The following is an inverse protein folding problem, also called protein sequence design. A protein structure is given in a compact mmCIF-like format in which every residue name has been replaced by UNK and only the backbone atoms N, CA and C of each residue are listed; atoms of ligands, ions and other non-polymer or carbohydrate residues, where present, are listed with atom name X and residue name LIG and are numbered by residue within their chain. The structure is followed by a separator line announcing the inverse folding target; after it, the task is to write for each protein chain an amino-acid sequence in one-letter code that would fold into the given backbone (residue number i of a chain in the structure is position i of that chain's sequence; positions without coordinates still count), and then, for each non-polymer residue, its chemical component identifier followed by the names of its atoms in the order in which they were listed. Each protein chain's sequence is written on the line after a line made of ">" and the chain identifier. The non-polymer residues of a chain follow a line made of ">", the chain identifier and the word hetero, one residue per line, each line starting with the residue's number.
data_IF_613650013589
#
_entry.id   IF_613650013589
#
_cell.length_a   1.000
_cell.length_b   1.000
_cell.length_c   1.000
_cell.angle_alpha   90.00
_cell.angle_beta   90.00
_cell.angle_gamma   90.00
#
_symmetry.space_group_name_H-M   'P 1'
#
loop_
_entity.id
_entity.type
_entity.pdbx_description
1 polymer ?
#
# COMPACT_ATOMS: atom_id res chain seq x y z
N UNK A 1 -21.89 -2.22 9.32
CA UNK A 1 -20.66 -2.86 9.94
C UNK A 1 -20.88 -3.54 10.90
N UNK A 2 -20.91 -3.15 12.45
CA UNK A 2 -21.20 -4.31 13.35
C UNK A 2 -21.58 -4.90 13.62
N UNK A 3 -22.56 -5.53 12.44
CA UNK A 3 -23.39 -7.03 12.31
C UNK A 3 -22.61 -7.54 11.35
N UNK A 4 -21.87 -7.01 10.30
CA UNK A 4 -21.08 -8.15 9.59
C UNK A 4 -20.30 -9.06 9.99
N UNK A 5 -20.62 -10.23 9.83
CA UNK A 5 -19.86 -11.86 10.25
C UNK A 5 -18.24 -11.47 9.85
N UNK A 6 -18.42 -11.47 8.80
CA UNK A 6 -16.63 -11.20 8.23
C UNK A 6 -16.14 -9.79 8.72
N UNK A 7 -16.45 -9.01 9.03
CA UNK A 7 -16.03 -7.63 9.64
C UNK A 7 -15.53 -8.08 11.24
N UNK A 8 -16.32 -8.83 12.05
CA UNK A 8 -15.85 -9.00 13.18
C UNK A 8 -14.94 -9.63 13.12
N UNK A 9 -14.96 -10.89 12.65
CA UNK A 9 -13.76 -12.31 12.36
C UNK A 9 -12.51 -11.23 11.94
N UNK A 10 -12.80 -10.41 10.77
CA UNK A 10 -11.35 -9.47 10.58
C UNK A 10 -10.80 -8.75 12.19
N UNK A 11 -11.51 -8.06 12.39
CA UNK A 11 -11.34 -7.46 13.80
C UNK A 11 -10.55 -8.30 14.94
N UNK A 12 -11.22 -9.61 15.28
CA UNK A 12 -11.20 -9.88 16.39
C UNK A 12 -10.24 -10.73 16.02
N UNK A 13 -9.84 -11.87 14.95
CA UNK A 13 -8.67 -12.40 14.87
C UNK A 13 -7.46 -10.81 14.88
N UNK A 14 -7.58 -10.27 13.94
CA UNK A 14 -6.49 -8.73 13.76
C UNK A 14 -6.21 -8.31 14.76
N UNK A 15 -6.93 -7.56 15.39
CA UNK A 15 -7.12 -6.89 16.75
C UNK A 15 -6.68 -7.10 17.74
N UNK A 16 -8.11 -7.88 18.35
CA UNK A 16 -8.53 -8.83 19.19
C UNK A 16 -7.52 -9.55 20.05
N UNK A 17 -7.23 -10.84 18.92
CA UNK A 17 -6.48 -11.77 19.13
C UNK A 17 -4.80 -11.48 18.95
N UNK A 18 -4.43 -10.25 18.30
CA UNK A 18 -3.05 -9.51 18.38
C UNK A 18 -2.36 -9.86 17.22
N UNK A 19 -3.03 -11.04 16.22
CA UNK A 19 -2.64 -10.98 15.27
C UNK A 19 -1.66 -10.15 14.19
N UNK A 20 -2.81 -9.05 13.90
CA UNK A 20 -1.93 -7.75 13.62
C UNK A 20 -0.55 -7.34 13.79
N UNK A 21 -0.25 -7.47 14.98
CA UNK A 21 0.92 -7.25 15.88
C UNK A 21 2.13 -6.97 15.40
N UNK A 22 2.32 -8.30 14.60
CA UNK A 22 3.67 -8.07 13.75
C UNK A 22 3.76 -7.28 12.50
N UNK A 23 2.96 -7.46 12.21
CA UNK A 23 2.80 -6.23 10.90
C UNK A 23 3.11 -4.88 11.46
N UNK A 24 2.63 -4.18 12.34
CA UNK A 24 3.05 -3.23 12.88
C UNK A 24 4.40 -3.25 13.50
N UNK A 25 4.53 -4.19 14.21
CA UNK A 25 6.11 -4.34 15.23
C UNK A 25 7.29 -4.11 14.04
N UNK A 26 6.63 -4.66 12.66
CA UNK A 26 7.70 -4.94 11.73
C UNK A 26 8.07 -3.16 11.07
N UNK A 27 6.51 -2.93 10.82
CA UNK A 27 6.20 -1.18 10.06
C UNK A 27 7.84 -0.94 11.22
N UNK A 28 7.48 -0.48 12.43
CA UNK A 28 8.16 0.21 13.54
C UNK A 28 9.79 -0.05 13.26
N UNK A 29 9.94 -1.18 13.38
CA UNK A 29 11.26 -1.70 13.11
C UNK A 29 12.38 -1.77 11.79
N UNK A 30 11.16 -1.94 10.74
CA UNK A 30 12.60 -0.70 9.72
C UNK A 30 12.21 0.65 9.19
N UNK A 31 11.21 0.79 9.81
CA UNK A 31 11.09 2.49 9.31
C UNK A 31 12.11 3.29 10.93
N UNK A 32 12.04 3.25 11.79
CA UNK A 32 12.70 3.82 13.24
C UNK A 32 14.28 3.68 12.56
N UNK A 33 15.24 2.06 12.17
CA UNK A 33 16.60 2.65 11.76
C UNK A 33 16.66 2.77 10.82
N UNK A 34 15.77 2.87 9.61
CA UNK A 34 15.98 3.78 8.66
C UNK A 34 15.77 5.25 8.74
N UNK A 35 15.12 5.81 9.50
CA UNK A 35 14.98 7.24 10.01
C UNK A 35 16.68 7.64 10.58
N UNK A 36 16.74 6.36 11.69
CA UNK A 36 18.12 7.20 12.11
C UNK A 36 19.12 6.87 11.48
N UNK A 37 19.67 5.72 10.91
CA UNK A 37 20.45 5.97 9.77
C UNK A 37 20.79 6.34 8.64
N UNK A 38 19.60 7.51 8.49
CA UNK A 38 19.56 8.53 7.57
C UNK A 38 19.95 9.75 8.19
N UNK A 39 19.57 10.23 9.24
CA UNK A 39 20.19 10.81 9.86
C UNK A 39 21.63 11.11 10.39
N UNK A 40 22.42 9.84 10.50
CA UNK A 40 23.61 9.92 10.93
C UNK A 40 24.41 9.68 9.74
N UNK A 41 23.89 8.57 8.50
CA UNK A 41 24.91 8.23 7.50
C UNK A 41 25.74 9.84 6.87
N UNK A 42 26.72 10.50 7.04
CA UNK A 42 26.90 11.06 6.00
C UNK A 42 26.76 10.70 4.59
N UNK A 43 26.04 11.94 3.84
CA UNK A 43 25.75 11.92 2.32
C UNK A 43 27.06 11.34 1.18
N UNK A 44 27.16 10.86 0.41
CA UNK A 44 28.13 9.97 -0.09
C UNK A 44 29.19 11.85 -0.89
N UNK A 45 28.54 12.51 -0.76
CA UNK A 45 29.17 13.83 -1.67
C UNK A 45 29.69 14.23 0.21
N UNK A 46 31.28 14.52 0.22
CA UNK A 46 31.96 14.64 0.89
C UNK A 46 31.61 16.74 1.46
N UNK A 47 31.38 17.14 0.63
CA UNK A 47 31.22 18.82 0.65
C UNK A 47 29.56 18.94 0.94
N UNK A 48 28.39 18.11 0.91
CA UNK A 48 27.39 18.63 1.71
C UNK A 48 27.25 17.34 3.27
N UNK A 49 27.80 17.99 4.31
CA UNK A 49 26.66 16.88 5.53
C UNK A 49 25.55 17.64 5.47
N UNK A 50 24.67 16.71 4.86
CA UNK A 50 23.54 17.17 4.76
C UNK A 50 21.90 15.83 4.78
N UNK A 51 22.87 15.26 5.59
CA UNK A 51 22.10 13.82 6.55
C UNK A 51 20.56 14.27 6.99
N UNK A 52 20.48 15.74 7.10
CA UNK A 52 19.21 15.91 7.66
C UNK A 52 18.45 16.25 5.98
N UNK A 53 18.49 16.67 5.33
CA UNK A 53 18.29 17.50 3.75
C UNK A 53 17.12 16.29 3.15
N UNK A 54 17.82 14.71 2.89
CA UNK A 54 17.12 13.41 2.47
C UNK A 54 16.14 12.99 3.52
N UNK A 55 16.70 12.45 4.84
CA UNK A 55 15.43 12.27 6.19
C UNK A 55 14.20 12.09 5.05
N UNK A 56 13.74 13.37 5.73
CA UNK A 56 12.16 12.95 5.08
C UNK A 56 12.12 12.12 3.59
N UNK A 57 12.81 12.87 2.75
CA UNK A 57 12.46 11.76 1.62
C UNK A 57 12.43 10.30 1.70
N UNK A 58 13.59 9.89 2.36
CA UNK A 58 13.78 8.77 2.42
C UNK A 58 12.72 8.09 3.41
N UNK A 59 12.41 8.69 4.50
CA UNK A 59 11.63 8.25 5.53
C UNK A 59 10.52 8.16 4.51
N UNK A 60 10.01 8.93 3.71
CA UNK A 60 8.23 8.97 3.27
C UNK A 60 8.24 7.85 1.86
N UNK A 61 9.28 7.66 1.28
CA UNK A 61 10.01 6.44 0.49
C UNK A 61 9.81 5.25 1.26
N UNK A 62 10.57 5.03 2.35
CA UNK A 62 10.48 3.98 3.27
C UNK A 62 9.20 3.28 4.05
N UNK A 63 8.17 4.32 4.14
CA UNK A 63 7.02 4.16 4.84
C UNK A 63 5.88 3.71 3.20
N UNK A 64 6.11 4.56 2.11
CA UNK A 64 5.05 3.93 0.96
C UNK A 64 5.67 2.55 0.80
N UNK A 65 6.77 2.12 0.77
CA UNK A 65 7.25 0.85 -0.01
C UNK A 65 6.12 -0.02 1.25
N UNK A 66 6.80 0.65 2.91
CA UNK A 66 6.84 -0.36 3.94
C UNK A 66 4.72 -0.74 3.70
N UNK A 67 4.00 0.59 3.48
CA UNK A 67 2.35 0.79 3.79
C UNK A 67 1.85 -0.30 2.45
N UNK A 68 2.52 -0.18 1.50
CA UNK A 68 2.32 -0.41 -0.29
C UNK A 68 1.85 -2.58 0.22
N UNK A 69 3.67 -2.89 1.06
CA UNK A 69 3.70 -4.06 0.61
C UNK A 69 2.81 -4.86 2.05
N UNK A 70 2.73 -3.95 3.34
CA UNK A 70 2.04 -4.40 4.11
C UNK A 70 0.40 -4.63 3.82
N UNK A 71 -0.05 -3.69 3.22
CA UNK A 71 -1.39 -3.39 2.54
C UNK A 71 -1.89 -4.49 1.68
N UNK A 72 -0.78 -4.85 1.02
CA UNK A 72 -1.09 -6.41 -0.17
C UNK A 72 -1.02 -7.30 0.69
N UNK A 73 -0.18 -8.15 1.72
CA UNK A 73 -0.18 -8.95 2.67
C UNK A 73 -1.06 -9.04 3.54
N UNK A 74 -1.76 -8.03 3.74
CA UNK A 74 -3.06 -8.08 4.95
C UNK A 74 -3.82 -8.23 4.05
N UNK A 75 -4.48 -7.27 3.07
CA UNK A 75 -5.16 -7.54 2.24
C UNK A 75 -5.67 -9.67 1.56
N UNK A 76 -4.22 -10.45 1.60
CA UNK A 76 -4.22 -11.45 1.09
C UNK A 76 -3.91 -12.07 2.41
N UNK A 77 -4.81 -11.82 3.25
CA UNK A 77 -4.77 -12.74 4.49
C UNK A 77 -3.35 -13.57 4.63
N UNK A 78 -2.05 -13.04 4.79
CA UNK A 78 -0.67 -13.68 4.50
C UNK A 78 -0.30 -14.20 5.82
N UNK A 79 -0.64 -13.30 6.96
CA UNK A 79 -0.51 -13.42 8.47
C UNK A 79 -0.56 -14.53 9.24
N UNK A 80 -2.47 -14.57 8.79
CA UNK A 80 -3.23 -15.98 9.32
C UNK A 80 -4.36 -16.61 8.90
N UNK A 81 -3.30 -17.42 7.72
CA UNK A 81 -4.69 -17.53 6.42
C UNK A 81 -5.18 -19.09 6.88
N UNK A 82 -4.79 -19.73 8.25
CA UNK A 82 -5.63 -21.07 8.83
C UNK A 82 -6.51 -20.61 9.70
N UNK A 83 -6.69 -19.38 10.47
CA UNK A 83 -7.37 -18.94 11.06
C UNK A 83 -9.21 -18.05 10.27
N UNK A 84 -8.78 -17.75 9.40
CA UNK A 84 -9.72 -16.84 8.38
C UNK A 84 -10.50 -18.33 7.74
N UNK A 85 -12.00 -17.88 8.20
CA UNK A 85 -13.12 -18.48 7.19
C UNK A 85 -12.42 -18.91 5.80
N UNK A 86 -12.72 -19.58 5.13
CA UNK A 86 -12.67 -19.15 3.76
C UNK A 86 -13.59 -18.36 3.35
N UNK A 87 -13.93 -18.11 2.23
CA UNK A 87 -14.97 -17.25 1.52
C UNK A 87 -16.13 -17.50 0.58
N UNK A 88 -15.80 -19.36 0.46
CA UNK A 88 -16.51 -20.11 0.05
C UNK A 88 -17.74 -20.33 1.38
N UNK A 89 -16.99 -20.76 2.25
CA UNK A 89 -18.11 -20.64 3.84
C UNK A 89 -18.60 -19.37 3.85
N UNK A 90 -18.45 -18.15 3.86
CA UNK A 90 -19.27 -16.69 3.61
C UNK A 90 -20.15 -16.91 3.06
N UNK A 91 -19.71 -16.92 2.05
CA UNK A 91 -20.87 -16.96 0.83
C UNK A 91 -22.01 -18.08 0.45
N UNK A 92 -21.93 -19.45 0.49
CA UNK A 92 -22.51 -20.64 0.19
C UNK A 92 -22.91 -21.45 1.41
N UNK A 93 -22.29 -21.22 2.85
CA UNK A 93 -22.76 -22.13 3.99
C UNK A 93 -23.62 -21.00 4.91
N UNK A 94 -22.61 -19.34 4.78
CA UNK A 94 -23.53 -18.34 5.63
C UNK A 94 -24.82 -17.79 4.94
N UNK A 95 -24.70 -18.15 3.60
CA UNK A 95 -25.51 -16.95 2.36
C UNK A 95 -25.39 -15.69 2.88
N UNK A 96 -24.26 -15.27 2.59
CA UNK A 96 -23.49 -13.86 2.92
C UNK A 96 -23.68 -13.32 1.17
N UNK A 97 -23.95 -12.21 1.02
CA UNK A 97 -23.84 -11.66 -0.45
C UNK A 97 -22.49 -11.65 -0.62
N UNK A 98 -21.88 -11.12 -2.21
CA UNK A 98 -21.04 -11.11 -2.28
C UNK A 98 -20.27 -9.52 -2.05
N UNK A 99 -21.19 -8.57 -2.30
CA UNK A 99 -21.38 -6.97 -2.08
C UNK A 99 -21.26 -7.20 -0.37
N UNK A 100 -21.12 -7.73 0.86
CA UNK A 100 -21.25 -7.86 2.05
C UNK A 100 -19.68 -8.05 2.46
N UNK A 101 -19.38 -9.10 1.79
CA UNK A 101 -18.28 -9.71 1.82
C UNK A 101 -17.02 -8.95 1.47
N UNK A 102 -17.08 -8.38 0.26
CA UNK A 102 -16.31 -7.13 -0.32
C UNK A 102 -16.15 -5.70 0.56
N UNK A 103 -17.06 -5.44 0.44
CA UNK A 103 -17.29 -4.24 1.98
C UNK A 103 -16.32 -4.52 2.95
N UNK A 104 -16.81 -5.72 3.40
CA UNK A 104 -15.90 -5.83 4.52
C UNK A 104 -14.25 -5.96 4.76
N UNK A 105 -14.09 -6.58 3.44
CA UNK A 105 -12.78 -6.74 3.42
C UNK A 105 -12.36 -5.48 2.90
N UNK A 106 -12.79 -4.85 2.19
CA UNK A 106 -11.99 -3.35 1.79
C UNK A 106 -12.15 -1.91 2.79
N UNK A 107 -13.45 -2.57 4.07
CA UNK A 107 -13.19 -1.89 5.37
C UNK A 107 -11.90 -2.37 6.36
N UNK A 108 -11.45 -3.56 5.94
CA UNK A 108 -10.75 -4.26 6.81
C UNK A 108 -9.20 -3.37 6.36
N UNK A 109 -8.84 -3.71 4.90
CA UNK A 109 -7.80 -2.92 4.24
C UNK A 109 -7.96 -1.45 5.18
N UNK A 110 -8.96 -0.76 4.70
CA UNK A 110 -9.12 1.04 5.07
C UNK A 110 -8.63 0.96 6.49
N UNK A 111 -9.30 0.02 7.41
CA UNK A 111 -8.56 0.33 9.33
C UNK A 111 -7.47 -0.35 9.11
N UNK A 112 -6.57 -1.01 8.44
CA UNK A 112 -5.51 -1.42 8.87
C UNK A 112 -4.49 -0.20 7.71
N UNK A 113 -4.82 0.03 6.86
CA UNK A 113 -4.13 1.45 6.34
C UNK A 113 -4.30 2.76 7.46
N UNK A 114 -5.32 3.06 7.57
CA UNK A 114 -5.28 4.26 8.50
C UNK A 114 -4.50 4.12 9.76
N UNK A 115 -4.59 2.40 10.56
CA UNK A 115 -3.56 2.71 12.08
C UNK A 115 -2.18 2.63 11.17
N UNK A 116 -1.81 1.40 10.20
CA UNK A 116 -0.51 1.91 9.60
C UNK A 116 0.13 3.20 9.51
N UNK A 117 -0.86 4.55 8.96
CA UNK A 117 -0.80 5.56 8.58
C UNK A 117 -0.32 6.19 10.21
N UNK A 118 -1.21 5.81 11.07
CA UNK A 118 -1.25 6.71 12.63
C UNK A 118 -0.07 6.42 12.81
N UNK A 119 0.28 5.41 12.80
CA UNK A 119 2.15 4.48 13.55
C UNK A 119 3.20 5.08 12.77
N UNK A 120 2.97 5.83 11.49
CA UNK A 120 4.09 6.33 10.71
C UNK A 120 4.25 7.78 10.87
N UNK A 121 2.72 8.57 11.17
CA UNK A 121 2.77 9.79 10.88
C UNK A 121 3.78 10.95 11.87
N UNK A 122 3.87 10.04 13.57
CA UNK A 122 4.98 10.70 13.99
C UNK A 122 6.39 10.44 13.53
N UNK A 123 6.54 9.69 13.11
CA UNK A 123 7.80 9.93 12.59
C UNK A 123 7.74 10.41 11.03
N UNK A 124 7.43 10.68 10.78
CA UNK A 124 7.11 11.19 9.17
C UNK A 124 6.81 12.66 9.57
N UNK A 125 6.18 13.07 10.68
CA UNK A 125 6.27 14.95 11.19
C UNK A 125 7.55 15.14 11.66
N UNK A 126 8.40 14.25 12.46
CA UNK A 126 9.65 14.40 13.10
C UNK A 126 10.32 14.64 11.83
N UNK A 127 10.50 13.35 11.28
CA UNK A 127 11.49 14.00 10.31
C UNK A 127 11.15 15.02 9.09
N UNK A 128 10.37 15.15 8.82
CA UNK A 128 9.83 16.37 8.32
C UNK A 128 10.29 18.19 9.21
N UNK A 129 9.70 17.48 10.13
CA UNK A 129 10.55 18.80 10.96
C UNK A 129 12.28 19.18 10.82
N UNK A 130 12.95 18.02 11.31
CA UNK A 130 14.27 18.06 11.05
C UNK A 130 14.73 18.51 9.86
N UNK A 131 14.14 18.16 8.97
CA UNK A 131 14.21 18.08 7.03
C UNK A 131 14.28 19.66 7.24
N UNK A 132 13.12 20.25 7.68
CA UNK A 132 12.78 21.77 7.54
C UNK A 132 11.87 21.62 6.33
N UNK A 133 11.16 20.03 6.32
CA UNK A 133 10.56 20.01 5.06
C UNK A 133 9.00 20.87 5.08
N UNK A 134 8.14 21.33 4.24
CA UNK A 134 7.23 22.08 3.79
C UNK A 134 5.97 21.85 4.45
N UNK A 135 5.02 22.19 5.39
CA UNK A 135 4.21 21.52 6.25
C UNK A 135 3.16 20.91 4.62
N UNK A 136 2.86 21.72 3.44
CA UNK A 136 2.11 21.16 2.15
C UNK A 136 2.75 20.09 1.71
N UNK A 137 4.05 19.47 1.74
CA UNK A 137 4.67 18.63 1.06
C UNK A 137 4.40 17.31 2.32
N UNK A 138 4.11 17.82 3.49
CA UNK A 138 4.13 16.65 4.46
C UNK A 138 3.18 15.82 4.74
N UNK A 139 1.89 17.27 4.57
CA UNK A 139 0.41 16.57 4.10
C UNK A 139 0.25 16.07 2.75
N UNK A 140 0.64 16.40 1.78
CA UNK A 140 0.80 15.73 0.39
C UNK A 140 1.30 14.16 0.62
N UNK A 141 2.10 14.25 1.39
CA UNK A 141 2.90 12.63 1.56
C UNK A 141 2.31 12.04 2.37
N UNK A 142 1.26 12.25 3.72
CA UNK A 142 0.52 11.45 4.36
C UNK A 142 -0.82 11.44 3.42
N UNK A 143 -1.35 12.19 2.56
CA UNK A 143 -2.48 11.66 1.93
C UNK A 143 -2.03 10.73 0.48
N UNK A 144 -1.16 10.67 0.30
CA UNK A 144 -0.26 9.87 -0.71
C UNK A 144 0.02 8.75 -0.21
N UNK A 145 0.27 8.56 0.81
CA UNK A 145 0.59 7.13 1.31
C UNK A 145 -0.46 6.51 1.44
N UNK A 146 -1.64 6.63 2.11
CA UNK A 146 -3.07 5.77 1.90
C UNK A 146 -3.74 5.41 0.74
N UNK A 147 -3.18 6.86 -0.23
CA UNK A 147 -3.66 6.56 -1.58
C UNK A 147 -2.97 5.06 -2.57
N UNK A 148 -1.61 5.25 -2.16
CA UNK A 148 -0.65 3.92 -3.05
C UNK A 148 -1.17 2.42 -1.86
N UNK A 149 -1.26 2.51 -1.05
CA UNK A 149 -1.36 1.63 -0.38
C UNK A 149 -2.82 1.14 -0.37
N UNK A 150 -3.77 1.33 -1.15
CA UNK A 150 -5.01 1.17 -1.09
C UNK A 150 -5.02 0.76 -2.37
N UNK A 151 -4.38 1.30 -3.04
CA UNK A 151 -4.69 1.11 -4.79
C UNK A 151 -4.23 -0.23 -5.21
N UNK A 152 -2.95 -0.65 -4.49
CA UNK A 152 -1.98 -1.78 -4.25
C UNK A 152 -2.60 -3.04 -3.47
N UNK A 153 -3.24 -2.66 -2.45
CA UNK A 153 -3.68 -3.60 -1.57
C UNK A 153 -5.25 -4.11 -1.88
N UNK A 154 -5.61 -3.36 -2.66
CA UNK A 154 -6.94 -4.42 -3.57
C UNK A 154 -6.59 -5.22 -4.62
N UNK A 155 -5.19 -5.18 -4.74
CA UNK A 155 -5.01 -6.26 -6.07
C UNK A 155 -4.41 -7.61 -4.71
N UNK A 156 -4.36 -7.66 -3.90
CA UNK A 156 -4.17 -8.72 -2.60
C UNK A 156 -5.46 -9.18 -2.16
N UNK A 157 -6.71 -8.42 -2.16
CA UNK A 157 -7.99 -8.76 -2.43
C UNK A 157 -8.09 -9.83 -3.52
N UNK A 158 -7.84 -9.23 -4.21
CA UNK A 158 -8.22 -9.76 -5.61
C UNK A 158 -8.05 -10.98 -5.62
N UNK A 159 -6.25 -11.17 -5.66
CA UNK A 159 -5.54 -12.38 -5.42
C UNK A 159 -6.13 -13.53 -4.38
N UNK A 160 -6.40 -13.28 -3.04
CA UNK A 160 -6.96 -13.72 -2.54
C UNK A 160 -8.75 -14.42 -3.42
N UNK A 161 -9.16 -13.37 -3.99
CA UNK A 161 -10.65 -14.17 -4.41
C UNK A 161 -10.58 -15.04 -5.60
N UNK A 162 -9.44 -14.79 -5.99
CA UNK A 162 -9.24 -15.99 -7.34
C UNK A 162 -8.58 -16.52 -6.67
N UNK A 163 -7.53 -17.20 -6.00
CA UNK A 163 -6.32 -18.10 -5.90
C UNK A 163 -6.76 -18.65 -4.08
N UNK A 164 -7.79 -18.39 -3.65
CA UNK A 164 -7.82 -18.78 -2.11
C UNK A 164 -7.36 -20.00 -1.56
N UNK A 165 -7.57 -20.97 -2.20
CA UNK A 165 -6.96 -22.52 -1.74
C UNK A 165 -5.26 -22.22 -2.69
N UNK A 166 -5.12 -22.04 -3.38
CA UNK A 166 -3.48 -21.76 -3.64
C UNK A 166 -2.25 -20.50 -2.97
N UNK A 167 -2.36 -20.65 -1.76
CA UNK A 167 -1.66 -20.14 -1.39
C UNK A 167 -0.17 -19.66 -1.84
N UNK A 168 0.56 -20.88 -2.27
CA UNK A 168 1.67 -20.34 -2.98
C UNK A 168 1.53 -19.29 -4.17
N UNK A 169 0.78 -19.49 -4.65
CA UNK A 169 0.35 -18.36 -6.19
C UNK A 169 -0.17 -17.46 -5.75
N UNK A 170 -0.80 -17.17 -4.91
CA UNK A 170 -0.96 -16.01 -3.98
C UNK A 170 0.50 -15.02 -3.82
N UNK A 171 0.93 -15.77 -2.68
CA UNK A 171 1.95 -14.88 -2.13
C UNK A 171 3.68 -14.84 -3.56
N UNK A 172 3.59 -15.50 -4.68
CA UNK A 172 4.24 -15.30 -5.76
C UNK A 172 3.86 -14.34 -6.36
N UNK A 173 2.45 -13.75 -6.52
CA UNK A 173 1.85 -12.89 -7.10
C UNK A 173 2.24 -11.27 -6.36
N UNK A 174 2.21 -11.58 -5.32
CA UNK A 174 1.74 -10.13 -4.43
C UNK A 174 3.55 -9.95 -4.48
N UNK A 175 4.72 -10.93 -4.25
CA UNK A 175 5.70 -10.52 -4.52
C UNK A 175 6.28 -9.96 -5.63
N UNK A 176 5.68 -10.74 -6.91
CA UNK A 176 6.45 -10.21 -7.96
C UNK A 176 5.46 -8.95 -8.44
N UNK A 177 4.15 -8.98 -8.26
CA UNK A 177 3.79 -7.59 -8.22
C UNK A 177 4.75 -6.22 -7.32
N UNK A 178 4.61 -6.60 -6.32
CA UNK A 178 5.56 -5.31 -5.72
C UNK A 178 6.81 -5.34 -6.48
N UNK A 179 7.41 -6.29 -6.86
CA UNK A 179 8.90 -6.07 -7.31
C UNK A 179 8.49 -5.43 -9.28
N UNK A 180 7.54 -5.87 -9.50
CA UNK A 180 7.15 -5.23 -10.83
C UNK A 180 6.86 -3.59 -10.37
N UNK A 181 6.28 -2.97 -9.50
CA UNK A 181 5.86 -1.96 -8.85
C UNK A 181 6.93 -0.91 -9.11
N UNK A 182 8.40 -1.68 -8.13
CA UNK A 182 9.39 -1.07 -6.96
C UNK A 182 10.39 -0.85 -8.36
N UNK A 183 10.97 -2.22 -9.06
CA UNK A 183 11.62 -2.04 -10.26
C UNK A 183 11.51 -2.15 -11.47
N UNK A 184 10.32 -2.64 -11.64
CA UNK A 184 10.27 -2.81 -13.27
C UNK A 184 9.49 -0.91 -13.56
N UNK A 185 8.51 -0.47 -12.67
CA UNK A 185 7.83 0.63 -13.54
C UNK A 185 8.71 1.28 -12.98
N UNK A 186 10.12 1.87 -12.90
CA UNK A 186 11.32 2.54 -12.92
C UNK A 186 11.63 3.16 -14.64
N UNK A 187 11.81 1.69 -15.10
CA UNK A 187 12.05 1.55 -16.36
C UNK A 187 10.96 1.94 -17.55
N UNK A 188 10.18 1.73 -17.03
CA UNK A 188 9.14 2.17 -17.98
C UNK A 188 8.69 3.49 -18.30
N UNK A 189 8.31 4.25 -17.78
CA UNK A 189 7.98 5.50 -17.45
C UNK A 189 8.27 5.86 -16.19
N UNK A 190 8.97 7.39 -15.71
CA UNK A 190 9.30 7.11 -14.27
C UNK A 190 7.99 7.78 -13.52
N UNK A 191 7.64 8.76 -14.27
CA UNK A 191 5.87 9.12 -13.62
C UNK A 191 5.25 7.89 -13.12
N UNK A 192 5.43 6.60 -13.99
CA UNK A 192 4.31 5.76 -13.46
C UNK A 192 4.77 5.10 -12.00
N UNK A 193 6.19 5.03 -12.04
CA UNK A 193 6.88 4.78 -10.31
C UNK A 193 6.21 5.68 -9.13
N UNK A 194 5.79 5.22 -8.40
CA UNK A 194 5.22 5.71 -7.16
C UNK A 194 6.45 6.18 -6.37
N UNK A 195 7.48 5.45 -6.05
CA UNK A 195 8.86 5.91 -5.48
C UNK A 195 9.75 7.07 -6.13
N UNK A 196 9.51 7.31 -7.56
CA UNK A 196 10.12 8.15 -8.66
C UNK A 196 9.30 9.13 -8.15
N UNK A 197 7.62 9.14 -8.48
CA UNK A 197 7.22 10.22 -8.61
C UNK A 197 7.03 10.91 -6.71
N UNK A 198 7.44 10.25 -5.86
CA UNK A 198 7.05 11.20 -4.84
C UNK A 198 8.38 11.84 -4.47
N UNK A 199 9.87 11.41 -4.98
CA UNK A 199 10.98 11.62 -4.71
C UNK A 199 11.29 13.21 -5.52
N UNK A 200 10.50 12.84 -6.95
CA UNK A 200 10.66 14.27 -7.55
C UNK A 200 9.56 15.05 -7.20
N UNK A 201 8.09 14.47 -6.99
CA UNK A 201 7.28 15.52 -6.20
C UNK A 201 7.96 16.44 -5.01
N UNK A 202 8.79 15.55 -3.96
CA UNK A 202 9.65 16.09 -2.51
C UNK A 202 10.57 16.63 -3.37
N UNK A 203 11.21 16.72 -4.61
CA UNK A 203 12.79 17.50 -5.16
C UNK A 203 12.01 18.67 -5.77
N UNK A 204 10.60 18.67 -5.89
CA UNK A 204 10.25 19.88 -6.56
C UNK A 204 10.71 20.29 -7.91
N UNK A 205 10.75 18.93 -8.71
CA UNK A 205 11.64 18.56 -9.93
C UNK A 205 9.91 18.21 -10.69
N UNK A 206 10.12 18.64 -12.24
CA UNK A 206 9.07 18.33 -13.27
C UNK A 206 9.03 17.26 -13.27
N UNK A 207 7.91 16.45 -13.47
CA UNK A 207 7.69 15.69 -14.13
C UNK A 207 7.43 15.56 -15.70
N UNK A 208 7.97 14.99 -16.15
CA UNK A 208 7.88 14.92 -17.63
C UNK A 208 7.01 14.66 -18.32
N UNK A 209 6.50 15.83 -19.07
CA UNK A 209 4.98 15.08 -20.20
C UNK A 209 4.61 14.24 -20.49
N UNK A 210 3.51 13.19 -20.48
CA UNK A 210 3.67 12.65 -21.24
C UNK A 210 3.02 12.83 -22.86
N UNK A 211 3.74 12.44 -23.97
CA UNK A 211 2.68 12.65 -25.32
C UNK A 211 2.31 11.86 -25.85
N UNK A 212 0.88 11.88 -25.95
CA UNK A 212 -0.27 11.14 -26.37
C UNK A 212 -0.97 11.50 -27.96
N UNK A 213 -0.62 11.08 -28.86
CA UNK A 213 -1.45 11.51 -30.09
C UNK A 213 -1.34 13.10 -30.60
N UNK A 214 0.05 13.32 -30.10
CA UNK A 214 0.52 14.85 -30.41
C UNK A 214 0.36 15.82 -29.33
N UNK A 215 -0.57 15.43 -28.05
CA UNK A 215 -1.07 16.22 -27.31
C UNK A 215 -0.45 16.06 -25.81
N UNK A 216 0.99 16.89 -25.23
CA UNK A 216 1.11 16.89 -24.16
C UNK A 216 0.44 16.76 -23.15
N UNK A 217 0.63 15.80 -22.14
CA UNK A 217 -0.48 15.21 -20.92
C UNK A 217 0.61 15.73 -19.94
N UNK A 218 0.11 16.66 -18.60
CA UNK A 218 1.04 16.92 -17.45
C UNK A 218 1.10 15.37 -16.93
N UNK A 219 2.42 15.33 -16.44
CA UNK A 219 3.26 14.40 -15.82
C UNK A 219 2.28 14.10 -14.35
N UNK A 220 1.97 14.47 -13.56
CA UNK A 220 1.00 14.84 -12.27
C UNK A 220 -0.28 13.93 -12.51
N UNK A 221 -1.17 14.44 -13.68
CA UNK A 221 -2.41 13.90 -13.90
C UNK A 221 -2.38 12.09 -14.82
N UNK A 222 -1.34 12.12 -15.25
CA UNK A 222 -0.45 10.77 -15.98
C UNK A 222 -0.75 9.85 -15.04
N UNK A 223 0.04 10.46 -13.95
CA UNK A 223 0.41 9.48 -12.84
C UNK A 223 -0.66 8.83 -12.32
N UNK A 224 -1.56 9.90 -11.68
CA UNK A 224 -3.12 9.97 -10.91
C UNK A 224 -3.65 9.07 -11.46
N UNK A 225 -4.33 9.00 -12.64
CA UNK A 225 -5.11 8.48 -13.86
C UNK A 225 -4.50 7.16 -14.23
N UNK A 226 -3.26 6.67 -14.17
CA UNK A 226 -2.95 5.31 -14.01
C UNK A 226 -3.25 4.41 -12.99
N UNK A 227 -2.68 5.27 -11.60
CA UNK A 227 -2.63 4.44 -10.17
C UNK A 227 -4.39 4.21 -9.96
N UNK A 228 -5.53 5.58 -10.36
CA UNK A 228 -6.61 5.29 -10.23
C UNK A 228 -7.34 3.96 -10.62
N UNK A 229 -7.02 4.26 -12.51
CA UNK A 229 -7.29 2.86 -13.42
C UNK A 229 -6.71 1.49 -12.94
N UNK A 230 -5.59 1.16 -11.88
CA UNK A 230 -4.92 0.27 -12.07
C UNK A 230 -6.08 0.16 -10.74
N UNK A 231 -6.21 0.74 -9.08
CA UNK A 231 -6.81 1.11 -8.34
C UNK A 231 -8.33 0.17 -8.51
N UNK A 232 -8.99 0.81 -9.89
CA UNK A 232 -10.58 0.98 -10.06
C UNK A 232 -10.57 -0.87 -10.85
N UNK A 233 -9.66 -1.49 -11.87
CA UNK A 233 -9.36 -2.63 -12.28
C UNK A 233 -9.09 -3.72 -11.32
N UNK A 234 -8.18 -3.56 -10.31
CA UNK A 234 -8.15 -4.70 -9.43
C UNK A 234 -9.28 -4.65 -8.50
N UNK A 235 -10.13 -3.41 -7.98
CA UNK A 235 -11.51 -3.78 -7.20
C UNK A 235 -12.55 -4.27 -8.38
N UNK A 236 -12.76 -4.13 -9.54
CA UNK A 236 -13.63 -5.04 -10.07
C UNK A 236 -13.22 -6.40 -10.38
N UNK A 237 -11.71 -6.42 -10.70
CA UNK A 237 -11.36 -8.23 -10.51
C UNK A 237 -11.56 -8.79 -9.55
N UNK A 238 -11.47 -8.22 -8.20
CA UNK A 238 -11.83 -8.38 -7.03
C UNK A 238 -13.54 -8.77 -6.59
N UNK A 239 -14.40 -7.94 -7.01
CA UNK A 239 -16.13 -8.37 -6.65
C UNK A 239 -15.92 -9.16 -8.23
N UNK A 240 -15.50 -9.31 -9.24
CA UNK A 240 -16.07 -10.54 -9.63
C UNK A 240 -15.63 -11.14 -9.65
N UNK A 241 -14.06 -11.63 -9.05
CA UNK A 241 -13.88 -12.99 -8.64
C UNK A 241 -14.93 -13.74 -7.40
N UNK A 242 -15.13 -12.59 -6.48
CA UNK A 242 -16.18 -13.24 -5.54
C UNK A 242 -17.66 -13.39 -6.31
N UNK A 243 -17.86 -12.58 -7.31
CA UNK A 243 -19.41 -13.29 -8.37
C UNK A 243 -18.84 -14.30 -8.90
N UNK A 244 -17.92 -14.67 -9.10
CA UNK A 244 -18.03 -15.98 -9.98
C UNK A 244 -17.88 -16.96 -8.82
N UNK A 245 -18.80 -17.60 -8.41
CA UNK A 245 -18.93 -18.91 -7.99
C UNK A 245 -17.93 -20.22 -8.63
N UNK A 246 -16.71 -20.75 -7.35
CA UNK A 246 -16.68 -21.80 -8.23
C UNK A 246 -17.04 -22.81 -9.16
N UNK A 247 -17.81 -22.97 -9.87
CA UNK A 247 -17.90 -24.26 -10.93
C UNK A 247 -16.70 -25.00 -10.20
N UNK A 248 -17.00 -26.23 -9.97
CA UNK A 248 -16.21 -27.22 -9.64
C UNK A 248 -15.82 -27.14 -7.38
#
# INVERSE_FOLDING_TARGET
>A
MKSNPVWRESIDLYFGEGHGFPVYLYLLVILAPVEFLSLYLPSLDTQTWSGSASLFRVSAVTALLLLVYFALRVANQEFVPWRFRPLRYWLRDQGQTSVAVSRAQVYFLLAHIAFSLLLCAPFLIWAGAIARTPLASIAVTLALLPFYALVYGVWGLATLALWERRLESRQVFIRSFFVGLVILSALFYLPLNPVAFLLAFLSRQELPPLVLFGRPWAGLHVHLAYHFVLGATGYALHRWALGREPIF
#
